data_IF_598768173846
#
_entry.id   IF_598768173846
#
_cell.length_a   1.000
_cell.length_b   1.000
_cell.length_c   1.000
_cell.angle_alpha   90.00
_cell.angle_beta   90.00
_cell.angle_gamma   90.00
#
_symmetry.space_group_name_H-M   'P 1'
#
loop_
_entity.id
_entity.type
_entity.pdbx_description
1 polymer ?
#
# COMPACT_ATOMS: atom_id res chain seq x y z
N UNK A 1 21.21 -7.46 10.25
CA UNK A 1 20.78 -7.47 11.91
C UNK A 1 19.99 -6.46 12.05
N UNK A 2 18.41 -6.69 11.91
CA UNK A 2 17.56 -5.78 12.21
C UNK A 2 17.45 -4.74 13.56
N UNK A 3 18.57 -3.78 13.81
CA UNK A 3 18.05 -3.06 14.90
C UNK A 3 16.48 -2.64 15.57
N UNK A 4 15.91 -3.57 16.17
CA UNK A 4 15.00 -2.86 16.92
C UNK A 4 15.28 -1.90 17.53
N UNK A 5 14.07 -0.72 17.41
CA UNK A 5 14.66 0.37 18.49
C UNK A 5 13.92 0.39 19.29
N UNK A 6 14.19 1.14 20.61
CA UNK A 6 14.00 0.72 21.65
C UNK A 6 12.99 0.54 22.71
N UNK A 7 11.74 0.53 21.73
CA UNK A 7 10.13 0.25 21.91
C UNK A 7 9.41 -0.86 20.22
N UNK A 8 10.65 -1.50 20.17
CA UNK A 8 10.62 -2.31 19.42
C UNK A 8 9.45 -2.17 17.55
N UNK A 9 9.57 -0.85 17.57
CA UNK A 9 8.65 -0.48 16.51
C UNK A 9 9.45 -0.27 15.45
N UNK A 10 9.14 -0.74 14.05
CA UNK A 10 10.02 -0.89 13.03
C UNK A 10 9.80 0.64 11.97
N UNK A 11 10.19 1.35 12.03
CA UNK A 11 10.34 2.38 11.35
C UNK A 11 10.56 1.80 9.91
N UNK A 12 9.35 2.31 8.90
CA UNK A 12 9.36 2.46 7.98
C UNK A 12 8.60 3.23 6.89
N UNK A 13 9.45 3.59 5.46
CA UNK A 13 9.21 4.42 4.69
C UNK A 13 8.76 4.40 3.60
N UNK A 14 7.09 4.74 3.20
CA UNK A 14 6.11 4.25 2.17
C UNK A 14 6.35 5.12 0.79
N UNK A 15 6.80 4.68 -0.35
CA UNK A 15 6.74 5.54 -1.30
C UNK A 15 5.63 5.24 -2.38
N UNK A 16 5.17 6.28 -2.70
CA UNK A 16 3.87 5.71 -4.22
C UNK A 16 4.91 6.17 -5.34
N UNK A 17 4.56 5.07 -6.15
CA UNK A 17 4.59 5.02 -7.35
C UNK A 17 3.86 4.72 -8.82
N UNK A 18 3.04 6.10 -9.33
CA UNK A 18 2.73 5.58 -10.28
C UNK A 18 2.53 6.45 -11.29
N UNK A 19 1.83 5.92 -12.67
CA UNK A 19 1.63 6.82 -13.65
C UNK A 19 0.58 8.04 -13.70
N UNK A 20 0.92 9.45 -14.17
CA UNK A 20 -0.15 10.84 -13.62
C UNK A 20 -0.10 10.67 -12.34
N UNK A 21 -0.75 11.91 -11.94
CA UNK A 21 -0.95 11.95 -10.42
C UNK A 21 -2.06 10.48 -9.58
N UNK A 22 -1.81 9.83 -10.08
CA UNK A 22 -3.04 8.61 -9.68
C UNK A 22 -2.34 8.34 -7.79
N UNK A 23 -0.75 8.28 -7.73
CA UNK A 23 0.16 8.31 -6.77
C UNK A 23 -0.11 9.33 -5.66
N UNK A 24 -0.34 10.99 -5.98
CA UNK A 24 -0.58 11.69 -5.78
C UNK A 24 -2.33 11.91 -4.46
N UNK A 25 -2.72 11.68 -5.80
CA UNK A 25 -4.35 11.11 -5.54
C UNK A 25 -4.76 9.82 -4.08
N UNK A 26 -3.87 9.41 -4.15
CA UNK A 26 -3.42 8.08 -2.58
C UNK A 26 -3.45 8.25 -1.69
N UNK A 27 -2.22 9.49 -2.05
CA UNK A 27 -1.40 10.14 -0.71
C UNK A 27 -2.69 10.71 0.12
N UNK A 28 -3.45 11.84 -0.93
CA UNK A 28 -4.31 13.31 -0.36
C UNK A 28 -5.73 12.13 0.49
N UNK A 29 -5.94 11.25 -0.47
CA UNK A 29 -7.11 10.18 -0.06
C UNK A 29 -6.35 9.60 1.40
N UNK A 30 -5.47 9.25 2.05
CA UNK A 30 -5.04 8.50 3.03
C UNK A 30 -5.10 9.99 4.37
N UNK A 31 -4.64 10.85 4.09
CA UNK A 31 -4.31 12.23 4.73
C UNK A 31 -5.99 12.43 5.08
N UNK A 32 -6.80 12.40 4.11
CA UNK A 32 -8.15 12.73 4.29
C UNK A 32 -9.14 11.93 5.32
N UNK A 33 -8.90 10.50 5.24
CA UNK A 33 -9.37 9.32 5.93
C UNK A 33 -8.67 9.04 7.56
N UNK A 34 -7.25 9.11 7.20
CA UNK A 34 -6.29 8.61 8.64
C UNK A 34 -5.78 9.44 9.15
N UNK A 35 -5.95 10.95 8.48
CA UNK A 35 -4.88 12.14 8.79
C UNK A 35 -3.74 12.00 8.30
N UNK A 36 -2.80 13.17 8.92
CA UNK A 36 -1.64 13.16 8.48
C UNK A 36 -0.66 12.13 8.55
N UNK A 37 0.14 11.30 7.43
CA UNK A 37 0.53 10.43 7.16
C UNK A 37 2.12 10.98 7.02
N UNK A 38 3.50 10.50 8.11
CA UNK A 38 4.53 10.08 8.34
C UNK A 38 4.73 9.42 7.67
N UNK A 39 6.56 9.81 6.96
CA UNK A 39 6.98 8.88 6.35
C UNK A 39 6.43 8.21 4.99
N UNK A 40 5.39 8.61 4.81
CA UNK A 40 4.62 8.20 2.72
C UNK A 40 4.99 9.54 1.82
N UNK A 41 5.42 9.23 1.09
CA UNK A 41 5.87 10.41 -0.07
C UNK A 41 5.23 9.42 -1.39
N UNK A 42 4.94 10.34 -2.59
CA UNK A 42 4.56 9.82 -4.01
C UNK A 42 5.40 10.39 -4.73
N UNK A 43 5.57 9.75 -5.92
CA UNK A 43 6.65 10.01 -6.91
C UNK A 43 5.32 9.57 -8.51
N UNK A 44 5.11 10.45 -9.00
CA UNK A 44 4.24 10.36 -10.71
C UNK A 44 4.88 10.22 -11.38
N UNK A 45 4.80 9.54 -12.34
CA UNK A 45 5.58 9.78 -14.34
C UNK A 45 4.25 10.24 -14.63
N UNK A 46 5.02 11.77 -15.17
CA UNK A 46 4.01 12.71 -16.07
C UNK A 46 4.12 11.81 -18.20
N UNK A 47 3.51 12.73 -18.54
CA UNK A 47 3.82 12.52 -19.79
C UNK A 47 4.91 13.30 -20.34
N UNK A 48 5.68 12.88 -21.24
CA UNK A 48 7.21 13.76 -22.33
C UNK A 48 8.11 13.12 -21.14
N UNK A 49 7.92 12.76 -19.84
CA UNK A 49 8.98 12.21 -19.19
C UNK A 49 9.78 11.43 -18.98
N UNK A 50 11.13 11.54 -19.65
CA UNK A 50 11.68 10.05 -19.15
C UNK A 50 11.67 9.23 -17.91
N UNK A 51 12.29 7.57 -17.95
CA UNK A 51 12.58 6.82 -17.34
C UNK A 51 13.12 6.95 -15.98
N UNK A 52 14.16 7.69 -16.54
CA UNK A 52 15.95 8.16 -15.66
C UNK A 52 15.57 9.63 -14.68
N UNK A 53 14.54 10.19 -15.28
CA UNK A 53 14.02 11.39 -14.67
C UNK A 53 13.04 10.30 -13.00
N UNK A 54 12.32 9.93 -13.93
CA UNK A 54 11.32 9.26 -12.81
C UNK A 54 12.36 8.35 -11.64
N UNK A 55 13.30 7.89 -12.36
CA UNK A 55 14.11 7.10 -11.68
C UNK A 55 14.80 7.96 -10.48
N UNK A 56 15.47 8.91 -11.10
CA UNK A 56 16.28 10.20 -10.07
C UNK A 56 15.02 10.88 -9.25
N UNK A 57 13.92 11.05 -9.27
CA UNK A 57 13.01 11.53 -8.72
C UNK A 57 12.45 9.92 -7.08
N UNK A 58 12.47 8.98 -7.71
CA UNK A 58 12.27 7.97 -6.51
C UNK A 58 13.61 7.64 -5.69
N UNK A 59 14.79 8.16 -6.31
CA UNK A 59 16.13 7.63 -5.63
C UNK A 59 16.05 8.96 -4.69
N UNK A 60 15.80 9.91 -4.93
CA UNK A 60 15.96 11.14 -3.48
C UNK A 60 14.85 10.96 -2.71
N UNK A 61 13.79 10.00 -3.03
CA UNK A 61 12.56 9.56 -1.95
C UNK A 61 13.53 8.07 -0.92
N UNK A 62 14.11 7.44 -1.54
CA UNK A 62 14.84 6.77 -0.57
C UNK A 62 16.25 7.02 0.14
N UNK A 63 16.53 8.13 -0.32
CA UNK A 63 17.94 8.99 0.26
C UNK A 63 17.25 10.02 1.61
N UNK A 64 16.20 9.79 1.20
CA UNK A 64 15.17 10.65 2.72
C UNK A 64 14.87 9.18 3.62
N UNK A 65 14.99 8.58 3.22
CA UNK A 65 15.29 7.03 4.36
C UNK A 65 16.12 7.13 5.37
N UNK A 66 15.97 7.07 6.81
CA UNK A 66 16.59 7.09 8.15
C UNK A 66 17.62 5.84 8.13
N UNK A 67 18.44 5.91 8.66
CA UNK A 67 19.75 4.72 9.10
C UNK A 67 18.79 3.44 9.84
N UNK A 68 18.65 2.63 9.01
CA UNK A 68 17.89 1.28 9.67
C UNK A 68 16.24 1.49 9.57
N UNK A 69 15.90 1.70 8.78
CA UNK A 69 14.65 2.33 7.81
C UNK A 69 14.42 1.40 6.69
N UNK A 70 12.94 0.35 6.91
CA UNK A 70 13.17 -0.29 5.87
C UNK A 70 12.16 0.76 4.78
N UNK A 71 11.81 0.25 3.59
CA UNK A 71 11.71 1.11 2.31
C UNK A 71 10.91 0.11 1.55
N UNK A 72 9.14 0.62 1.89
CA UNK A 72 8.54 -0.29 0.94
C UNK A 72 7.87 0.76 -0.26
N UNK A 73 8.28 0.49 -1.59
CA UNK A 73 7.44 1.07 -2.63
C UNK A 73 6.46 0.07 -2.94
N UNK A 74 5.03 0.92 -3.35
CA UNK A 74 3.95 0.57 -3.93
C UNK A 74 3.70 1.29 -5.21
N UNK A 75 3.72 0.34 -6.27
CA UNK A 75 3.14 1.17 -7.28
C UNK A 75 1.57 0.42 -8.47
N UNK A 76 1.52 1.13 -9.39
CA UNK A 76 -0.13 1.11 -9.78
C UNK A 76 0.07 0.32 -10.99
N UNK A 77 0.51 -0.40 -11.58
CA UNK A 77 0.60 -1.42 -12.62
C UNK A 77 1.64 -2.20 -12.85
N UNK A 78 1.20 -3.65 -12.69
CA UNK A 78 2.41 -4.54 -12.98
C UNK A 78 2.84 -4.30 -14.58
N UNK A 79 3.95 -4.40 -14.78
CA UNK A 79 4.76 -4.19 -15.92
C UNK A 79 5.08 -3.05 -16.78
N UNK A 80 4.22 -1.74 -15.66
CA UNK A 80 4.28 -0.69 -16.07
C UNK A 80 5.60 0.17 -16.31
N UNK A 81 6.12 1.51 -16.78
CA UNK A 81 6.88 1.83 -16.26
C UNK A 81 7.68 2.15 -14.77
N UNK A 82 6.21 3.02 -14.01
CA UNK A 82 6.68 2.63 -13.00
C UNK A 82 7.46 1.81 -12.01
N UNK A 83 6.57 0.75 -12.22
CA UNK A 83 7.05 -0.63 -11.54
C UNK A 83 8.69 -0.84 -12.17
N UNK A 84 8.97 -1.14 -13.83
CA UNK A 84 9.88 -1.14 -14.44
C UNK A 84 11.60 -0.34 -13.62
N UNK A 85 11.10 0.87 -13.21
CA UNK A 85 11.93 1.99 -12.71
C UNK A 85 12.45 1.56 -11.40
N UNK A 86 11.26 1.10 -10.65
CA UNK A 86 11.78 0.83 -8.88
C UNK A 86 12.54 -0.92 -9.02
N UNK A 87 11.90 -1.75 -9.92
CA UNK A 87 12.95 -3.12 -10.68
C UNK A 87 14.34 -2.87 -10.62
N UNK A 88 14.28 -1.54 -11.67
CA UNK A 88 15.95 -1.10 -11.26
C UNK A 88 17.08 -0.78 -10.49
N UNK A 89 15.86 0.12 -9.91
CA UNK A 89 16.55 0.49 -8.25
C UNK A 89 17.11 -0.81 -7.48
N UNK A 90 15.94 -1.56 -7.15
CA UNK A 90 16.50 -3.21 -6.37
C UNK A 90 18.02 -3.28 -6.21
N UNK A 91 18.37 -3.66 -8.06
CA UNK A 91 20.00 -3.74 -8.19
C UNK A 91 20.80 -3.34 -7.09
N UNK A 92 20.04 -1.80 -6.45
CA UNK A 92 21.47 -0.97 -5.74
C UNK A 92 20.35 -0.23 -4.47
N UNK A 93 18.74 -0.74 -4.18
CA UNK A 93 18.59 -0.39 -2.98
C UNK A 93 18.07 -1.20 -2.45
N UNK A 94 17.74 -2.12 -1.20
CA UNK A 94 17.56 -3.35 -0.50
C UNK A 94 16.32 -2.26 -0.32
N UNK A 95 14.80 -2.61 -1.05
CA UNK A 95 13.63 -2.36 -1.05
C UNK A 95 12.59 -3.47 -1.16
N UNK A 96 12.06 -3.26 -0.08
CA UNK A 96 10.27 -3.99 -0.51
C UNK A 96 9.40 -3.35 -1.53
N UNK A 97 8.68 -4.38 -2.36
CA UNK A 97 7.91 -3.86 -3.77
C UNK A 97 6.59 -4.40 -4.00
N UNK A 98 5.65 -3.98 -3.71
CA UNK A 98 4.05 -4.36 -4.06
C UNK A 98 3.67 -3.80 -5.46
N UNK A 99 3.07 -4.37 -6.47
CA UNK A 99 2.27 -3.47 -7.56
C UNK A 99 1.10 -3.74 -7.40
N UNK A 100 0.27 -2.96 -8.19
CA UNK A 100 -1.69 -3.50 -7.99
C UNK A 100 -1.95 -2.45 -6.69
N UNK A 101 -1.68 -1.39 -6.16
CA UNK A 101 -2.19 -0.80 -5.14
C UNK A 101 -3.46 0.06 -5.51
N UNK A 102 -4.08 -0.60 -4.78
CA UNK A 102 -5.41 0.10 -4.58
C UNK A 102 -5.60 1.13 -3.27
N UNK A 103 -6.68 1.77 -2.90
CA UNK A 103 -7.20 2.86 -2.13
C UNK A 103 -7.30 1.77 -0.28
N UNK A 104 -8.13 0.89 -0.58
CA UNK A 104 -8.53 -0.16 0.55
C UNK A 104 -7.21 -0.46 0.78
N UNK A 105 -6.46 -1.08 -0.11
CA UNK A 105 -4.99 -2.25 0.16
C UNK A 105 -4.07 -1.02 0.91
N UNK A 106 -3.75 0.28 0.81
CA UNK A 106 -3.17 1.13 0.96
C UNK A 106 -3.12 1.69 2.47
N UNK A 107 -4.73 1.83 2.63
CA UNK A 107 -5.33 1.85 3.90
C UNK A 107 -5.02 0.87 5.28
N UNK A 108 -5.10 -0.63 4.77
CA UNK A 108 -4.30 -2.00 5.38
C UNK A 108 -3.17 -1.83 5.70
N UNK A 109 -2.09 -1.11 5.18
CA UNK A 109 -0.79 -1.31 4.32
C UNK A 109 -0.59 0.05 5.71
N UNK A 110 -1.08 0.90 5.94
CA UNK A 110 -0.35 2.10 6.71
C UNK A 110 -0.92 1.83 7.80
N UNK A 111 -2.55 1.21 8.48
CA UNK A 111 -2.56 0.44 9.40
C UNK A 111 -1.53 -0.19 10.17
N UNK A 112 -1.61 -1.82 8.80
CA UNK A 112 -0.21 -2.29 9.84
C UNK A 112 1.23 -2.03 9.86
N UNK A 113 1.93 -0.67 9.28
CA UNK A 113 2.93 0.01 9.71
C UNK A 113 2.44 0.30 11.15
N UNK A 114 1.15 1.49 11.07
CA UNK A 114 1.48 1.77 12.68
C UNK A 114 1.54 0.54 13.65
N UNK A 115 1.08 -0.63 13.66
CA UNK A 115 0.95 -1.63 14.32
C UNK A 115 1.86 -1.91 14.77
N UNK A 116 3.02 -1.45 14.16
CA UNK A 116 5.16 -2.12 14.01
C UNK A 116 4.77 -3.31 13.42
N UNK A 117 4.37 -3.64 12.53
CA UNK A 117 4.65 -4.63 11.18
C UNK A 117 5.76 -4.62 10.59
N UNK A 118 7.09 -5.59 10.37
CA UNK A 118 7.82 -4.96 9.36
C UNK A 118 7.42 -5.15 7.49
N UNK A 119 8.11 -4.69 7.02
CA UNK A 119 7.68 -4.51 5.50
C UNK A 119 7.49 -6.30 4.90
N UNK A 120 8.46 -7.18 5.43
CA UNK A 120 7.76 -8.25 5.07
C UNK A 120 6.69 -8.83 5.39
N UNK A 121 6.28 -9.07 6.74
CA UNK A 121 5.10 -9.33 7.05
C UNK A 121 3.35 -8.70 6.40
N UNK A 122 4.00 -7.28 6.56
CA UNK A 122 2.82 -6.28 5.62
C UNK A 122 3.07 -7.20 4.37
N UNK A 123 3.92 -7.11 2.91
CA UNK A 123 4.06 -7.82 2.17
C UNK A 123 3.04 -8.85 2.06
N UNK A 124 3.28 -10.06 2.80
CA UNK A 124 2.91 -10.91 2.68
C UNK A 124 0.97 -10.77 2.98
N UNK A 125 0.59 -10.43 4.02
CA UNK A 125 -0.49 -9.64 4.83
C UNK A 125 -1.42 -9.10 3.13
N UNK A 126 -0.96 -7.93 2.71
CA UNK A 126 -1.39 -7.35 1.71
C UNK A 126 -1.85 -8.40 0.54
N UNK A 127 -0.66 -8.94 0.19
CA UNK A 127 -1.33 -10.45 -1.05
C UNK A 127 -2.55 -11.10 -0.48
N UNK A 128 -2.54 -11.28 0.53
CA UNK A 128 -3.78 -12.37 0.86
C UNK A 128 -4.87 -11.06 1.20
N UNK A 129 -4.87 -10.23 1.33
CA UNK A 129 -5.73 -9.05 1.67
C UNK A 129 -6.43 -8.42 0.45
N UNK A 130 -5.72 -8.86 -1.14
CA UNK A 130 -5.58 -8.06 -1.89
C UNK A 130 -7.06 -8.60 -2.58
N UNK A 131 -7.65 -10.00 -2.62
CA UNK A 131 -8.90 -10.66 -3.21
C UNK A 131 -10.01 -9.71 -2.12
N UNK A 132 -9.93 -9.24 -1.07
CA UNK A 132 -10.74 -8.27 -0.43
C UNK A 132 -11.26 -7.06 -0.80
N UNK A 133 -10.16 -6.26 -1.92
CA UNK A 133 -10.51 -4.90 -1.72
C UNK A 133 -11.31 -4.36 -2.74
N UNK A 134 -12.11 -5.44 -3.49
CA UNK A 134 -13.29 -4.88 -4.40
C UNK A 134 -14.24 -5.80 -4.20
N UNK A 135 -15.47 -5.26 -4.41
CA UNK A 135 -16.80 -5.52 -3.57
C UNK A 135 -18.28 -5.62 -4.60
N UNK A 136 -18.73 -6.92 -4.95
CA UNK A 136 -20.28 -6.65 -5.47
C UNK A 136 -20.93 -6.58 -4.65
N UNK A 137 -21.35 -5.03 -4.68
CA UNK A 137 -22.02 -4.37 -3.63
C UNK A 137 -23.76 -4.99 -3.51
N UNK A 138 -24.28 -5.29 -4.83
CA UNK A 138 -25.62 -5.81 -5.37
C UNK A 138 -25.04 -7.05 -4.57
N UNK A 139 -24.57 -8.26 -4.73
CA UNK A 139 -24.16 -9.82 -4.45
C UNK A 139 -24.10 -9.75 -2.71
N UNK A 140 -23.34 -8.29 -2.48
CA UNK A 140 -23.04 -8.62 -0.87
C UNK A 140 -24.15 -8.24 0.22
N UNK A 141 -25.08 -7.19 -0.85
CA UNK A 141 -26.66 -6.74 -0.36
C UNK A 141 -27.35 -7.63 -0.33
N UNK A 142 -27.33 -8.76 -1.46
CA UNK A 142 -28.39 -9.71 -1.26
C UNK A 142 -28.15 -11.16 -0.30
N UNK A 143 -26.73 -11.04 -0.25
CA UNK A 143 -26.35 -12.15 0.73
C UNK A 143 -26.51 -11.61 2.14
N UNK A 144 -26.23 -10.58 2.56
CA UNK A 144 -26.95 -9.73 4.20
C UNK A 144 -27.95 -10.34 4.35
N UNK A 145 -29.36 -10.01 3.13
CA UNK A 145 -30.92 -10.23 3.79
C UNK A 145 -31.04 -11.59 3.96
N UNK A 146 -30.84 -12.51 2.89
CA UNK A 146 -30.78 -13.84 3.16
C UNK A 146 -30.18 -14.34 4.84
N UNK A 147 -29.23 -13.80 4.87
CA UNK A 147 -28.75 -14.28 6.62
C UNK A 147 -29.99 -13.85 7.58
N UNK A 148 -30.92 -12.41 7.62
CA UNK A 148 -31.35 -12.20 8.23
C UNK A 148 -32.82 -12.93 8.10
N UNK A 149 -33.59 -13.33 7.00
CA UNK A 149 -34.22 -14.24 6.80
C UNK A 149 -34.11 -15.44 7.72
N UNK A 150 -33.22 -15.82 7.20
CA UNK A 150 -32.61 -17.40 8.15
C UNK A 150 -33.02 -17.39 9.58
N UNK A 151 -32.46 -16.35 9.63
CA UNK A 151 -32.22 -15.92 11.52
C UNK A 151 -33.82 -15.92 11.93
N UNK A 152 -34.40 -15.28 11.02
CA UNK A 152 -36.10 -15.24 11.73
C UNK A 152 -36.44 -16.55 11.51
N UNK A 153 -36.48 -17.92 10.98
CA UNK A 153 -37.32 -18.84 10.49
C UNK A 153 -36.82 -19.80 11.72
N UNK A 154 -35.60 -19.39 12.38
CA UNK A 154 -35.24 -20.27 13.49
C UNK A 154 -36.13 -19.90 14.84
N UNK A 155 -36.41 -18.82 15.18
CA UNK A 155 -36.78 -18.25 16.05
C UNK A 155 -38.58 -18.73 16.12
N UNK A 156 -39.17 -18.92 15.23
CA UNK A 156 -40.57 -19.34 14.95
C UNK A 156 -40.55 -20.92 15.28
N UNK A 157 -39.95 -21.34 15.80
CA UNK A 157 -40.40 -23.22 15.98
C UNK A 157 -40.12 -23.23 17.51
N UNK A 158 -41.07 -22.87 18.49
CA UNK A 158 -41.27 -23.48 19.31
C UNK A 158 -42.78 -23.29 19.27
#
# INVERSE_FOLDING_TARGET
>A
MKTLTKEGVVNMKIVLVSHGSFSKGLFETMEMVLGPQEDLSYVGLYPQEGIDALKGRIEDEFQKAKEDEEILVLTDLFYGSPFNAVVQLMNDYDVYHLTGINVPLLMEILLMRGNGKCAAEICEEAIKLANETVKDVKKYLTDLLALEEGDEECETSF
#
